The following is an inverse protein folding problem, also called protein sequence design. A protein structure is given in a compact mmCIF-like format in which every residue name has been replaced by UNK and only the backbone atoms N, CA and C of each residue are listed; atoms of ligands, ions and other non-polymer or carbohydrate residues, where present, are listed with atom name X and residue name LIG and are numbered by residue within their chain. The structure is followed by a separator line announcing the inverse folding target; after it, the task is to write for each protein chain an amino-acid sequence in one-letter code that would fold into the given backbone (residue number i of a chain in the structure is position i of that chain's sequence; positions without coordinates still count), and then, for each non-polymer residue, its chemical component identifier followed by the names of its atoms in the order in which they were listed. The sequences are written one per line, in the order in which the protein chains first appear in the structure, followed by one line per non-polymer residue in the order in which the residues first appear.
data_IF_141433470957
#
_entry.id   IF_141433470957
#
_cell.length_a   1.000
_cell.length_b   1.000
_cell.length_c   1.000
_cell.angle_alpha   90.00
_cell.angle_beta   90.00
_cell.angle_gamma   90.00
#
_symmetry.space_group_name_H-M   'P 1'
#
loop_
_entity.id
_entity.type
_entity.pdbx_description
1 polymer ?
#
# COMPACT_ATOMS: atom_id res chain seq x y z
N UNK A 1 0.86 4.15 8.94
CA UNK A 1 -0.54 3.97 8.46
C UNK A 1 -0.41 2.15 7.90
N UNK A 2 0.56 2.06 7.08
CA UNK A 2 0.54 0.41 6.50
C UNK A 2 0.91 -0.73 7.81
N UNK A 3 1.63 0.25 8.70
CA UNK A 3 2.73 -1.08 9.57
C UNK A 3 1.32 -0.71 10.95
N UNK A 4 0.61 0.27 10.90
CA UNK A 4 -0.43 0.35 12.28
C UNK A 4 -1.65 -0.36 11.56
N UNK A 5 -2.13 -0.70 10.83
CA UNK A 5 -2.97 -1.44 10.20
C UNK A 5 -2.64 -3.23 10.46
N UNK A 6 -1.03 -3.42 10.03
CA UNK A 6 -0.51 -4.47 10.49
C UNK A 6 -0.92 -4.88 12.10
N UNK A 7 -0.01 -4.06 13.12
CA UNK A 7 -0.43 -3.92 14.85
C UNK A 7 -1.58 -4.34 14.87
N UNK A 8 -3.12 -3.86 14.68
CA UNK A 8 -3.77 -4.14 14.81
C UNK A 8 -4.86 -5.39 14.07
N UNK A 9 -4.44 -6.24 13.20
CA UNK A 9 -4.86 -6.75 12.41
C UNK A 9 -3.79 -8.25 12.20
N UNK A 10 -3.75 -9.35 12.76
CA UNK A 10 -2.80 -10.80 11.48
C UNK A 10 -3.40 -10.72 10.45
N UNK A 11 -3.85 -10.19 9.89
CA UNK A 11 -4.48 -10.47 8.69
C UNK A 11 -4.28 -9.86 7.75
N UNK A 12 -3.43 -8.72 8.03
CA UNK A 12 -2.64 -7.60 7.92
C UNK A 12 -1.17 -7.83 7.61
N UNK A 13 -0.39 -7.93 6.27
CA UNK A 13 1.07 -7.59 6.79
C UNK A 13 1.74 -6.07 5.99
N UNK A 14 2.48 -5.55 6.20
CA UNK A 14 2.96 -4.35 5.98
C UNK A 14 3.96 -4.06 5.87
N UNK A 15 5.09 -3.90 4.56
CA UNK A 15 5.99 -3.44 4.31
C UNK A 15 6.29 -2.36 3.46
N UNK A 16 7.28 -1.25 3.77
CA UNK A 16 7.66 0.06 3.76
C UNK A 16 9.24 -0.31 2.66
N UNK A 17 8.81 0.31 1.42
CA UNK A 17 10.05 -0.16 0.45
C UNK A 17 10.67 1.23 0.07
N UNK A 18 12.15 1.14 0.38
CA UNK A 18 12.70 2.79 -0.53
C UNK A 18 12.51 2.42 -1.78
N UNK A 19 11.67 3.31 -2.52
CA UNK A 19 11.69 3.11 -3.73
C UNK A 19 12.69 3.13 -5.06
N UNK A 20 13.57 3.70 -4.34
CA UNK A 20 14.82 3.94 -5.39
C UNK A 20 15.71 3.20 -5.05
N UNK A 21 16.16 2.25 -3.80
CA UNK A 21 16.48 1.19 -4.15
C UNK A 21 16.46 -0.56 -4.66
N UNK A 22 14.82 -0.29 -5.12
CA UNK A 22 14.53 -1.23 -5.76
C UNK A 22 13.60 -0.89 -7.37
N UNK A 23 14.43 -0.38 -8.11
CA UNK A 23 13.88 -0.08 -8.92
C UNK A 23 12.91 -0.77 -10.06
N UNK A 24 13.66 -2.26 -10.27
CA UNK A 24 12.62 -3.31 -10.82
C UNK A 24 11.78 -3.72 -10.57
N UNK A 25 10.99 -3.27 -8.63
CA UNK A 25 9.88 -3.40 -8.18
C UNK A 25 9.28 -2.37 -8.73
N UNK A 26 9.76 -0.49 -7.94
CA UNK A 26 9.34 0.29 -8.30
C UNK A 26 8.42 0.80 -9.83
N UNK A 27 9.01 -0.28 -11.09
CA UNK A 27 8.42 -0.45 -12.45
C UNK A 27 7.86 -1.61 -12.31
N UNK A 28 7.99 -2.81 -11.71
CA UNK A 28 6.33 -3.36 -11.67
C UNK A 28 5.23 -2.79 -11.56
N UNK A 29 5.32 -1.78 -10.28
CA UNK A 29 4.24 -1.47 -10.14
C UNK A 29 4.01 -0.07 -10.39
N UNK A 30 4.56 0.17 -11.72
CA UNK A 30 4.47 1.44 -12.21
C UNK A 30 4.78 3.10 -11.01
N UNK A 31 5.55 2.90 -10.50
CA UNK A 31 5.52 3.41 -9.35
C UNK A 31 6.24 5.39 -9.83
N UNK A 32 5.46 6.19 -10.37
CA UNK A 32 5.71 7.48 -10.89
C UNK A 32 5.69 8.78 -9.51
N UNK A 33 5.23 8.19 -8.44
CA UNK A 33 5.28 9.57 -7.31
C UNK A 33 5.61 8.33 -6.31
N UNK A 34 5.96 8.84 -5.03
CA UNK A 34 6.09 8.34 -3.68
C UNK A 34 5.30 9.71 -2.64
N UNK A 35 4.53 9.11 -1.63
CA UNK A 35 4.25 7.86 -1.38
C UNK A 35 2.94 7.02 -2.11
N UNK A 36 3.39 6.02 -2.96
CA UNK A 36 2.41 4.73 -3.23
C UNK A 36 2.19 3.89 -2.46
N UNK A 37 0.91 3.22 -2.47
CA UNK A 37 0.67 2.11 -1.32
C UNK A 37 0.18 1.14 -2.50
N UNK A 38 0.55 -0.56 -2.43
CA UNK A 38 0.41 -1.26 -3.24
C UNK A 38 -0.24 -2.13 -2.10
N UNK A 39 -1.43 -2.52 -2.53
CA UNK A 39 -2.44 -3.97 -2.17
C UNK A 39 -2.43 -4.74 -2.72
N UNK A 40 -1.96 -6.15 -1.99
CA UNK A 40 -2.19 -7.39 -2.96
C UNK A 40 -1.55 -7.27 -4.58
N UNK A 41 -0.14 -6.91 -4.82
CA UNK A 41 -0.10 -6.39 -6.03
C UNK A 41 -1.32 -6.19 -7.25
N UNK A 42 -2.56 -5.91 -6.48
CA UNK A 42 -3.36 -5.24 -7.64
C UNK A 42 -4.21 -4.36 -7.51
N UNK A 43 -3.94 -3.28 -6.04
CA UNK A 43 -4.74 -2.44 -6.24
C UNK A 43 -3.55 -1.44 -5.63
N UNK A 44 -4.09 -0.32 -6.08
CA UNK A 44 -3.17 0.68 -5.68
C UNK A 44 -3.62 2.42 -5.59
N UNK A 45 -3.20 2.51 -3.88
CA UNK A 45 -2.89 4.28 -3.79
C UNK A 45 -2.18 4.89 -4.35
N UNK A 46 -2.16 6.47 -4.76
CA UNK A 46 -1.13 7.03 -5.06
C UNK A 46 -1.23 8.14 -4.17
N UNK A 47 -0.18 8.90 -3.47
CA UNK A 47 -0.11 10.23 -2.63
C UNK A 47 -0.55 9.60 -0.96
N UNK A 48 -0.17 10.72 -0.35
CA UNK A 48 -0.72 10.78 1.19
C UNK A 48 -2.26 10.91 1.26
N UNK A 49 -2.89 9.55 1.71
CA UNK A 49 -4.27 10.13 1.88
C UNK A 49 -4.52 9.58 3.53
N UNK A 50 -5.61 10.27 3.78
CA UNK A 50 -6.44 10.00 5.35
C UNK A 50 -6.44 8.48 5.61
N UNK A 51 -6.80 8.18 6.67
CA UNK A 51 -6.08 6.68 7.04
C UNK A 51 -7.44 6.21 7.17
N UNK A 52 -8.87 6.99 7.20
CA UNK A 52 -9.86 5.87 6.73
C UNK A 52 -10.32 6.01 5.33
N UNK A 53 -9.61 6.71 4.48
CA UNK A 53 -9.87 6.59 3.16
C UNK A 53 -9.02 4.97 2.48
N UNK A 54 -7.71 5.25 3.40
CA UNK A 54 -6.50 4.13 2.81
C UNK A 54 -7.34 2.49 3.39
N UNK A 55 -8.05 2.23 4.75
CA UNK A 55 -9.30 1.47 5.04
C UNK A 55 -10.30 1.21 3.96
N UNK A 56 -10.68 1.80 3.50
CA UNK A 56 -11.64 2.34 2.97
C UNK A 56 -11.59 1.44 1.50
N UNK A 57 -10.04 1.92 0.88
CA UNK A 57 -9.76 1.10 -0.55
C UNK A 57 -9.36 -0.20 -0.18
N UNK A 58 -8.58 -0.65 1.39
CA UNK A 58 -8.04 -2.02 1.79
C UNK A 58 -9.17 -2.66 1.66
N UNK A 59 -10.54 -2.39 2.23
CA UNK A 59 -11.90 -3.36 2.41
C UNK A 59 -12.28 -3.69 0.89
N UNK A 60 -12.18 -2.93 -0.07
CA UNK A 60 -12.90 -2.76 -1.48
C UNK A 60 -11.76 -3.93 -2.58
N UNK A 61 -9.79 -3.84 -2.21
CA UNK A 61 -9.14 -4.59 -2.31
C UNK A 61 -9.65 -5.79 -1.88
N UNK A 62 -9.90 -6.48 -1.19
CA UNK A 62 -10.22 -7.74 -0.28
C UNK A 62 -11.82 -8.36 -0.53
N UNK A 63 -12.28 -7.45 -1.21
CA UNK A 63 -13.90 -7.65 -0.98
C UNK A 63 -14.97 -8.10 0.40
N UNK A 64 -14.44 -7.02 1.36
CA UNK A 64 -15.35 -6.45 2.34
C UNK A 64 -16.62 -5.34 2.20
#
# INVERSE_FOLDING_TARGET
MAYQMALESDKVRADAIEASEFPDLSMRHSVMAVPKTVINDVYSVEGAVPESALVEELKQAVGF
#
